data_IF_257326481463
#
_entry.id   IF_257326481463
#
_cell.length_a   1.000
_cell.length_b   1.000
_cell.length_c   1.000
_cell.angle_alpha   90.00
_cell.angle_beta   90.00
_cell.angle_gamma   90.00
#
_symmetry.space_group_name_H-M   'P 1'
#
loop_
_entity.id
_entity.type
_entity.pdbx_description
1 polymer ?
#
# COMPACT_ATOMS: atom_id res chain seq x y z
N UNK A 1 9.75 17.17 32.21
CA UNK A 1 9.00 16.32 30.90
C UNK A 1 9.73 16.79 29.95
N UNK A 2 9.60 18.26 29.19
CA UNK A 2 9.94 18.75 27.94
C UNK A 2 11.30 18.83 27.27
N UNK A 3 12.20 19.00 28.69
CA UNK A 3 13.39 19.34 28.39
C UNK A 3 14.54 17.87 28.45
N UNK A 4 13.73 16.38 28.88
CA UNK A 4 14.33 15.37 28.15
C UNK A 4 14.35 15.10 27.22
N UNK A 5 13.05 15.35 26.47
CA UNK A 5 12.71 15.14 25.41
C UNK A 5 13.09 15.96 24.30
N UNK A 6 13.78 17.27 24.13
CA UNK A 6 14.38 17.92 23.54
C UNK A 6 16.03 17.71 23.71
N UNK A 7 16.74 17.33 24.92
CA UNK A 7 17.63 16.71 24.99
C UNK A 7 18.41 15.50 24.11
N UNK A 8 17.11 14.68 24.14
CA UNK A 8 17.20 13.28 23.35
C UNK A 8 16.99 13.31 22.00
N UNK A 9 16.15 14.80 20.95
CA UNK A 9 16.64 14.70 19.81
C UNK A 9 17.31 15.64 19.71
N UNK A 10 17.98 16.34 20.32
CA UNK A 10 19.27 17.09 20.15
C UNK A 10 20.57 16.00 20.21
N UNK A 11 20.60 14.75 21.48
CA UNK A 11 21.60 13.79 20.65
C UNK A 11 21.25 12.87 19.64
N UNK A 12 20.46 12.53 19.35
CA UNK A 12 19.73 12.01 17.72
C UNK A 12 20.43 12.36 16.43
N UNK A 13 20.19 13.94 16.97
CA UNK A 13 20.35 15.10 15.69
C UNK A 13 22.44 15.08 15.57
N UNK A 14 22.95 14.81 16.82
CA UNK A 14 24.19 14.93 16.76
C UNK A 14 24.72 13.55 16.50
N UNK A 15 23.67 12.62 16.60
CA UNK A 15 24.45 11.18 15.99
C UNK A 15 24.25 11.43 14.27
N UNK A 16 23.19 11.62 13.69
CA UNK A 16 22.69 11.65 12.14
C UNK A 16 24.17 12.91 11.67
N UNK A 17 24.54 13.50 12.20
CA UNK A 17 25.82 14.25 11.72
C UNK A 17 27.20 13.72 11.92
N UNK A 18 27.33 12.79 12.31
CA UNK A 18 28.32 11.65 12.08
C UNK A 18 28.77 11.27 11.55
N UNK A 19 29.99 11.47 10.49
CA UNK A 19 30.36 10.93 9.41
C UNK A 19 30.07 9.18 9.31
N UNK A 20 29.67 8.22 8.19
CA UNK A 20 28.92 7.43 8.00
C UNK A 20 30.55 6.83 7.46
N UNK A 21 30.95 5.75 8.29
CA UNK A 21 32.54 5.46 7.61
C UNK A 21 31.97 4.62 6.53
N UNK A 22 33.39 4.93 5.83
CA UNK A 22 33.22 3.91 4.40
C UNK A 22 32.65 2.53 4.76
N UNK A 23 31.56 1.89 3.83
CA UNK A 23 31.33 0.48 3.80
C UNK A 23 32.53 -0.20 3.70
N UNK A 24 32.75 -1.24 4.21
CA UNK A 24 34.10 -2.27 3.83
C UNK A 24 33.73 -2.72 2.37
N UNK A 25 34.64 -2.80 1.86
CA UNK A 25 34.90 -2.90 0.33
C UNK A 25 34.25 -4.77 -0.34
N UNK A 26 33.15 -4.72 0.06
CA UNK A 26 32.32 -6.13 0.02
C UNK A 26 32.73 -6.62 -1.83
N UNK A 27 33.47 -7.26 -2.45
CA UNK A 27 33.01 -7.73 -4.28
C UNK A 27 31.15 -7.75 -4.30
N UNK A 28 30.83 -6.68 -4.97
CA UNK A 28 29.52 -6.50 -5.55
C UNK A 28 29.41 -7.40 -6.55
N UNK A 29 28.73 -8.29 -6.16
CA UNK A 29 28.54 -9.79 -7.22
C UNK A 29 27.53 -8.92 -8.12
N UNK A 30 27.91 -8.88 -9.13
CA UNK A 30 26.60 -8.60 -10.28
C UNK A 30 25.68 -9.94 -10.59
N UNK A 31 24.31 -10.09 -10.28
CA UNK A 31 23.52 -10.82 -10.54
C UNK A 31 23.62 -10.69 -11.89
N UNK A 32 23.20 -11.67 -12.98
CA UNK A 32 23.35 -12.22 -13.88
C UNK A 32 21.14 -11.84 -14.57
N UNK A 33 20.77 -11.22 -15.45
CA UNK A 33 19.55 -12.05 -15.85
C UNK A 33 18.51 -12.62 -15.23
N UNK A 34 19.09 -13.91 -15.28
CA UNK A 34 18.79 -14.93 -14.93
C UNK A 34 18.66 -15.20 -13.67
N UNK A 35 19.56 -14.73 -12.77
CA UNK A 35 19.64 -14.62 -11.13
C UNK A 35 18.44 -13.71 -10.57
N UNK A 36 18.51 -12.08 -11.44
CA UNK A 36 17.55 -11.23 -11.36
C UNK A 36 15.91 -12.28 -11.19
N UNK A 37 16.14 -12.92 -12.37
CA UNK A 37 14.01 -13.85 -12.33
C UNK A 37 14.06 -14.45 -11.54
N UNK A 38 15.53 -14.92 -11.05
CA UNK A 38 14.90 -16.49 -9.91
C UNK A 38 14.73 -15.56 -8.41
N UNK A 39 15.70 -14.44 -8.60
CA UNK A 39 14.94 -14.12 -7.37
C UNK A 39 13.83 -13.18 -7.29
N UNK A 40 13.28 -12.13 -8.38
CA UNK A 40 11.90 -12.26 -8.53
C UNK A 40 10.76 -12.92 -8.33
N UNK A 41 10.88 -14.34 -9.08
CA UNK A 41 10.45 -15.30 -8.37
C UNK A 41 10.51 -16.08 -6.98
N UNK A 42 11.55 -15.91 -6.88
CA UNK A 42 11.57 -16.00 -4.83
C UNK A 42 10.67 -15.13 -4.02
N UNK A 43 10.71 -14.07 -4.50
CA UNK A 43 10.44 -12.56 -3.65
C UNK A 43 9.04 -12.49 -3.94
N UNK A 44 8.17 -12.91 -5.29
CA UNK A 44 6.96 -13.05 -5.55
C UNK A 44 6.53 -14.15 -4.98
N UNK A 45 5.65 -14.35 -3.92
CA UNK A 45 5.36 -15.47 -3.28
C UNK A 45 4.38 -15.72 -4.11
N UNK A 46 3.48 -17.15 -4.56
CA UNK A 46 2.79 -17.86 -5.28
C UNK A 46 1.55 -17.06 -5.38
N UNK A 47 1.09 -16.75 -3.98
CA UNK A 47 -0.02 -15.89 -4.31
C UNK A 47 0.03 -14.73 -3.30
N UNK A 48 1.07 -13.84 -3.70
CA UNK A 48 0.90 -12.56 -3.84
C UNK A 48 0.22 -11.77 -5.28
N UNK A 49 -0.99 -11.58 -5.06
CA UNK A 49 -1.60 -10.82 -5.94
C UNK A 49 -1.26 -9.05 -6.49
N UNK A 50 -0.24 -9.36 -7.41
CA UNK A 50 0.04 -7.87 -7.90
C UNK A 50 -1.26 -7.32 -7.95
N UNK A 51 -1.28 -5.68 -7.12
CA UNK A 51 -2.32 -5.26 -6.89
C UNK A 51 -3.06 -4.82 -8.04
N UNK A 52 -2.85 -5.20 -9.68
CA UNK A 52 -3.26 -4.98 -10.47
C UNK A 52 -4.08 -6.51 -11.71
N UNK A 53 -4.39 -7.28 -10.83
CA UNK A 53 -4.73 -8.49 -11.56
C UNK A 53 -5.72 -9.32 -10.28
N UNK A 54 -5.87 -8.22 -9.33
CA UNK A 54 -7.30 -9.38 -8.89
C UNK A 54 -8.31 -8.97 -9.45
N UNK A 55 -9.29 -10.10 -9.97
CA UNK A 55 -10.24 -9.82 -10.55
C UNK A 55 -11.17 -9.70 -9.68
N UNK A 56 -11.74 -8.90 -8.36
CA UNK A 56 -12.48 -9.02 -7.43
C UNK A 56 -13.71 -8.09 -7.17
N UNK A 57 -13.92 -8.42 -8.10
CA UNK A 57 -16.03 -7.24 -7.86
C UNK A 57 -16.23 -7.42 -6.73
N UNK A 58 -15.71 -8.22 -5.56
CA UNK A 58 -16.27 -8.19 -4.23
C UNK A 58 -15.20 -7.30 -3.48
N UNK A 59 -14.12 -7.33 -3.32
CA UNK A 59 -12.54 -6.87 -3.49
C UNK A 59 -13.50 -5.13 -3.51
N UNK A 60 -13.96 -4.53 -4.96
CA UNK A 60 -13.59 -3.47 -4.78
C UNK A 60 -15.26 -2.96 -4.33
N UNK A 61 -16.29 -3.98 -4.08
CA UNK A 61 -17.27 -3.68 -3.71
C UNK A 61 -17.17 -3.32 -2.13
N UNK A 62 -16.48 -3.98 -1.18
CA UNK A 62 -15.77 -3.94 0.31
C UNK A 62 -15.34 -2.33 0.39
N UNK A 63 -14.14 -2.06 -0.52
CA UNK A 63 -13.40 -0.69 -0.97
C UNK A 63 -14.75 0.37 -1.24
N UNK A 64 -15.81 0.31 -1.55
CA UNK A 64 -17.01 1.19 -2.07
C UNK A 64 -17.47 1.20 -0.62
N UNK A 65 -18.07 0.20 -0.28
CA UNK A 65 -18.45 -0.07 1.29
C UNK A 65 -17.74 0.77 2.58
N UNK A 66 -16.78 0.83 2.27
CA UNK A 66 -15.39 1.54 3.27
C UNK A 66 -15.91 3.15 2.96
N UNK A 67 -15.71 3.38 1.70
CA UNK A 67 -15.69 4.78 1.08
C UNK A 67 -17.04 5.38 1.68
N UNK A 68 -17.82 4.90 1.23
CA UNK A 68 -19.50 5.21 1.32
C UNK A 68 -20.32 5.55 3.24
N UNK A 69 -19.26 4.48 3.90
CA UNK A 69 -19.36 4.71 5.50
C UNK A 69 -18.47 5.94 5.89
N UNK A 70 -17.42 6.38 5.31
CA UNK A 70 -16.23 7.90 5.52
C UNK A 70 -17.64 9.05 4.84
N UNK A 71 -18.69 8.56 4.06
CA UNK A 71 -19.50 9.68 3.92
C UNK A 71 -19.17 10.13 2.18
N UNK A 72 -18.33 9.49 1.19
CA UNK A 72 -18.20 9.73 0.36
C UNK A 72 -19.05 9.67 -0.53
N UNK A 73 -19.35 10.75 -1.81
CA UNK A 73 -20.35 10.66 -2.51
C UNK A 73 -19.83 9.93 -3.82
N UNK A 74 -21.21 8.87 -4.21
CA UNK A 74 -20.68 8.34 -5.18
C UNK A 74 -19.74 8.00 -6.24
N UNK A 75 -19.85 8.85 -7.13
CA UNK A 75 -18.92 9.80 -8.04
C UNK A 75 -18.05 9.13 -7.46
N UNK A 76 -17.48 9.85 -6.22
CA UNK A 76 -15.81 9.96 -6.18
C UNK A 76 -15.50 8.22 -5.77
N UNK A 77 -16.63 8.09 -4.49
CA UNK A 77 -16.12 6.39 -4.48
C UNK A 77 -15.75 5.65 -5.62
N UNK A 78 -16.44 5.38 -6.36
CA UNK A 78 -16.85 4.69 -7.58
C UNK A 78 -15.32 4.84 -8.27
N UNK A 79 -15.06 6.38 -8.27
CA UNK A 79 -13.94 6.45 -9.25
C UNK A 79 -12.66 6.26 -8.40
N UNK A 80 -12.16 6.22 -6.91
CA UNK A 80 -11.34 5.17 -6.38
C UNK A 80 -11.24 3.63 -6.54
N UNK A 81 -12.11 3.04 -6.74
CA UNK A 81 -12.58 1.69 -6.87
C UNK A 81 -12.54 1.01 -8.45
N UNK A 82 -12.55 2.46 -9.45
CA UNK A 82 -12.36 2.02 -10.41
C UNK A 82 -13.26 1.72 -11.39
N UNK A 83 -14.43 1.49 -11.30
CA UNK A 83 -15.88 1.41 -11.65
C UNK A 83 -16.26 3.00 -12.13
N UNK A 84 -17.24 2.50 -12.90
CA UNK A 84 -18.93 3.64 -13.76
C UNK A 84 -19.33 4.08 -12.19
N UNK A 85 -19.92 5.22 -12.15
CA UNK A 85 -20.76 5.70 -10.98
C UNK A 85 -22.19 5.15 -11.55
N UNK A 86 -22.46 5.09 -12.69
CA UNK A 86 -23.81 4.20 -13.03
C UNK A 86 -23.18 3.01 -13.22
N UNK A 87 -22.31 1.92 -12.68
CA UNK A 87 -22.24 0.77 -12.12
C UNK A 87 -22.41 0.88 -10.69
N UNK A 88 -21.71 1.57 -10.01
CA UNK A 88 -22.30 1.57 -8.87
C UNK A 88 -23.02 1.50 -8.60
N UNK A 89 -23.92 2.48 -8.82
CA UNK A 89 -25.78 2.99 -8.33
C UNK A 89 -26.89 1.80 -8.86
N UNK A 90 -26.25 0.57 -9.84
CA UNK A 90 -26.76 -0.35 -10.21
C UNK A 90 -26.66 -1.79 -9.34
N UNK A 91 -25.23 -1.19 -9.11
CA UNK A 91 -24.99 -3.11 -8.44
C UNK A 91 -24.46 -2.76 -6.90
N UNK A 92 -23.41 -1.32 -6.60
CA UNK A 92 -22.82 -1.64 -5.55
C UNK A 92 -23.66 -1.08 -4.16
N UNK A 93 -24.86 0.18 -4.50
CA UNK A 93 -25.86 0.38 -3.67
C UNK A 93 -26.84 -0.19 -3.31
N UNK A 94 -27.67 -1.32 -3.86
CA UNK A 94 -28.26 -2.49 -3.44
C UNK A 94 -27.85 -3.37 -2.72
N UNK A 95 -26.25 -3.53 -3.18
CA UNK A 95 -25.39 -4.75 -1.96
C UNK A 95 -25.47 -4.43 -0.82
N UNK A 96 -24.59 -2.93 -0.78
CA UNK A 96 -24.69 -1.78 0.73
C UNK A 96 -25.91 -1.95 1.36
N UNK A 97 -27.03 -1.56 0.84
CA UNK A 97 -28.44 -1.52 1.32
C UNK A 97 -28.94 -2.78 1.97
N UNK A 98 -28.01 -4.20 1.53
CA UNK A 98 -28.86 -5.62 1.69
C UNK A 98 -27.65 -5.98 3.05
N UNK A 99 -26.46 -5.54 3.10
CA UNK A 99 -25.86 -5.96 4.20
C UNK A 99 -25.98 -4.53 5.52
N UNK A 100 -26.74 -3.72 5.21
CA UNK A 100 -26.97 -2.76 6.49
C UNK A 100 -28.31 -2.71 6.79
N UNK A 101 -29.00 -4.04 6.51
CA UNK A 101 -30.60 -4.07 6.90
C UNK A 101 -30.31 -5.67 7.50
#
# INVERSE_FOLDING_TARGET
MNDELAERVRSLEAERLRPVPPPPSRPVRRLTPGEMDELCEAVCPPDDPHPELQSDAAARLEDYAWLRGQGEPIEEAARRVGVQAKTARQKYEPQLKKENA
#
